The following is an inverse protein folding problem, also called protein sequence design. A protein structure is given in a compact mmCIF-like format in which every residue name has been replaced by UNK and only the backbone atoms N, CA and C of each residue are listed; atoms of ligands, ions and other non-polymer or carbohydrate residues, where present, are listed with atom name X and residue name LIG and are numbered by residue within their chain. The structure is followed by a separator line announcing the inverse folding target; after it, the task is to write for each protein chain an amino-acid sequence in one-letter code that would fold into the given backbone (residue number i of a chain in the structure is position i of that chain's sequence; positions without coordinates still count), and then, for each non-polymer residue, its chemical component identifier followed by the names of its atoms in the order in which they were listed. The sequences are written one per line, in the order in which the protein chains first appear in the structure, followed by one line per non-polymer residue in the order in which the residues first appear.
data_IF_213595041961
#
_entry.id   IF_213595041961
#
_cell.length_a   1.000
_cell.length_b   1.000
_cell.length_c   1.000
_cell.angle_alpha   90.00
_cell.angle_beta   90.00
_cell.angle_gamma   90.00
#
_symmetry.space_group_name_H-M   'P 1'
#
loop_
_entity.id
_entity.type
_entity.pdbx_description
1 polymer ?
#
# COMPACT_ATOMS: atom_id res chain seq x y z
N UNK A 1 42.82 9.96 1.10
CA UNK A 1 41.13 9.95 0.78
C UNK A 1 40.58 9.22 1.67
N UNK A 2 39.73 9.70 2.55
CA UNK A 2 38.88 9.56 3.33
C UNK A 2 38.01 8.63 2.51
N UNK A 3 37.80 7.37 2.63
CA UNK A 3 36.46 6.56 2.27
C UNK A 3 35.35 7.22 3.21
N UNK A 4 34.50 7.59 2.58
CA UNK A 4 33.16 8.20 3.72
C UNK A 4 32.82 6.53 3.77
N UNK A 5 32.48 6.10 5.12
CA UNK A 5 32.05 4.78 5.60
C UNK A 5 30.22 4.92 5.39
N UNK A 6 29.98 4.13 4.66
CA UNK A 6 28.48 4.35 4.58
C UNK A 6 26.95 4.41 5.21
N UNK A 7 26.45 5.15 4.68
CA UNK A 7 25.39 5.91 6.07
C UNK A 7 24.74 4.74 6.14
N UNK A 8 24.27 4.53 7.18
CA UNK A 8 23.03 3.55 7.53
C UNK A 8 21.40 3.84 6.66
N UNK A 9 21.31 3.52 5.99
CA UNK A 9 19.99 3.80 4.96
C UNK A 9 20.16 3.32 3.66
N UNK A 10 21.23 2.94 3.57
CA UNK A 10 21.07 2.02 2.04
C UNK A 10 21.03 3.13 0.82
N UNK A 11 21.21 2.06 -0.15
CA UNK A 11 21.48 3.30 -1.50
C UNK A 11 19.85 3.86 -2.11
N UNK A 12 19.61 4.52 -2.18
CA UNK A 12 18.34 5.25 -3.26
C UNK A 12 17.92 3.91 -3.84
N UNK A 13 16.43 3.79 -3.56
CA UNK A 13 15.48 2.74 -4.93
C UNK A 13 14.54 3.68 -5.34
N UNK A 14 14.77 3.38 -6.74
CA UNK A 14 13.59 4.02 -7.29
C UNK A 14 12.60 3.15 -7.15
N UNK A 15 11.35 3.75 -6.74
CA UNK A 15 10.40 2.85 -6.43
C UNK A 15 9.24 3.60 -7.73
N UNK A 16 8.57 2.35 -8.49
CA UNK A 16 7.64 2.96 -9.59
C UNK A 16 6.38 2.80 -9.52
N UNK A 17 5.33 3.50 -9.49
CA UNK A 17 4.16 3.28 -9.54
C UNK A 17 3.31 3.22 -10.25
N UNK A 18 2.31 2.31 -10.12
CA UNK A 18 1.54 1.64 -11.44
C UNK A 18 0.12 2.10 -11.05
N UNK A 19 -0.69 2.39 -11.85
CA UNK A 19 -2.38 3.07 -12.30
C UNK A 19 -3.00 2.70 -13.46
N UNK A 20 -2.46 1.87 -14.00
CA UNK A 20 -2.45 1.53 -15.18
C UNK A 20 -3.94 0.55 -15.11
N UNK A 21 -5.49 1.11 -15.20
CA UNK A 21 -6.84 0.47 -15.16
C UNK A 21 -6.35 -1.22 -15.50
N UNK A 22 -6.38 -1.54 -16.38
CA UNK A 22 -5.88 -3.28 -16.74
C UNK A 22 -4.55 -3.24 -16.25
N UNK A 23 -5.04 -4.33 -15.55
CA UNK A 23 -3.67 -5.29 -14.84
C UNK A 23 -2.83 -5.63 -16.01
N UNK A 24 -3.26 -6.36 -16.80
CA UNK A 24 -2.15 -6.65 -17.84
C UNK A 24 -1.10 -5.02 -18.36
N UNK A 25 -1.89 -4.15 -18.47
CA UNK A 25 -1.25 -2.89 -18.49
C UNK A 25 -0.63 -2.38 -17.48
N UNK A 26 -0.57 -2.24 -16.23
CA UNK A 26 0.05 -2.47 -15.12
C UNK A 26 1.22 -3.38 -15.31
N UNK A 27 1.48 -4.77 -15.42
CA UNK A 27 2.18 -6.05 -15.65
C UNK A 27 3.20 -5.04 -16.61
N UNK A 28 2.67 -5.11 -17.74
CA UNK A 28 3.81 -4.03 -19.09
C UNK A 28 4.49 -2.99 -17.99
N UNK A 29 3.97 -2.32 -17.70
CA UNK A 29 4.82 -1.57 -17.00
C UNK A 29 5.65 -1.61 -15.99
N UNK A 30 5.18 -2.44 -15.20
CA UNK A 30 5.67 -2.99 -14.23
C UNK A 30 7.06 -3.41 -14.38
N UNK A 31 7.13 -4.60 -15.37
CA UNK A 31 8.83 -5.37 -16.11
C UNK A 31 9.09 -3.89 -16.93
N UNK A 32 8.64 -3.30 -17.54
CA UNK A 32 9.82 -1.81 -18.04
C UNK A 32 10.39 -1.07 -16.97
N UNK A 33 9.71 -1.11 -16.01
CA UNK A 33 10.27 -0.26 -14.83
C UNK A 33 11.40 -0.43 -14.40
N UNK A 34 11.21 -2.02 -14.07
CA UNK A 34 12.26 -2.78 -13.55
C UNK A 34 13.49 -2.86 -14.43
N UNK A 35 13.25 -3.26 -15.26
CA UNK A 35 14.15 -3.56 -17.18
C UNK A 35 15.07 -2.13 -16.74
N UNK A 36 14.18 -0.80 -16.50
CA UNK A 36 15.06 0.39 -16.80
C UNK A 36 15.18 1.02 -15.04
N UNK A 37 15.67 -0.06 -14.14
CA UNK A 37 16.57 0.03 -13.41
C UNK A 37 15.60 0.54 -11.69
N UNK A 38 14.57 0.98 -11.68
CA UNK A 38 13.06 0.87 -11.17
C UNK A 38 13.77 -0.65 -10.11
N UNK A 39 14.03 -0.83 -8.90
CA UNK A 39 13.76 -1.41 -7.64
C UNK A 39 12.67 -1.88 -6.69
N UNK A 40 12.12 -1.15 -6.78
CA UNK A 40 10.70 -1.60 -6.24
C UNK A 40 9.73 -1.05 -6.76
N UNK A 41 8.03 -1.45 -6.46
CA UNK A 41 6.91 -0.90 -7.55
C UNK A 41 5.85 -0.57 -6.24
N UNK A 42 4.47 0.12 -6.41
CA UNK A 42 3.93 0.80 -5.92
C UNK A 42 2.41 0.10 -6.99
N UNK A 43 1.69 -0.66 -6.11
CA UNK A 43 0.74 -0.56 -6.96
C UNK A 43 -0.76 0.40 -6.24
N UNK A 44 -1.44 1.22 -6.62
CA UNK A 44 -2.31 1.70 -6.48
C UNK A 44 -3.33 1.13 -7.14
N UNK A 45 -4.47 0.59 -6.34
CA UNK A 45 -5.67 0.44 -6.53
C UNK A 45 -6.97 1.54 -6.84
N UNK A 46 -7.64 0.90 -7.56
CA UNK A 46 -8.48 1.73 -8.53
C UNK A 46 -9.56 2.98 -7.26
N UNK A 47 -10.15 3.59 -7.90
CA UNK A 47 -11.07 4.62 -6.56
C UNK A 47 -12.18 3.74 -6.36
N UNK A 48 -12.97 2.76 -6.93
CA UNK A 48 -13.95 1.46 -6.41
C UNK A 48 -13.16 0.99 -4.96
N UNK A 49 -11.93 0.62 -5.71
CA UNK A 49 -11.71 -0.69 -4.81
C UNK A 49 -11.60 -0.18 -3.32
N UNK A 50 -10.47 0.82 -3.28
CA UNK A 50 -10.50 2.22 -2.45
C UNK A 50 -11.24 2.96 -1.19
N UNK A 51 -12.42 2.91 -2.09
CA UNK A 51 -13.60 3.37 -1.69
C UNK A 51 -14.21 2.50 -0.56
N UNK A 52 -14.12 0.96 -1.08
CA UNK A 52 -15.16 0.01 -0.81
C UNK A 52 -16.20 0.07 -1.00
N UNK A 53 -16.85 0.76 -1.82
CA UNK A 53 -17.93 0.82 -2.50
C UNK A 53 -18.43 -0.26 -2.76
N UNK A 54 -19.56 -0.86 -2.62
CA UNK A 54 -20.65 -1.84 -3.16
C UNK A 54 -21.04 -1.64 -4.42
N UNK A 55 -21.17 -2.73 -5.21
CA UNK A 55 -20.69 -2.67 -6.69
C UNK A 55 -22.66 -1.94 -6.87
N UNK A 56 -23.58 -2.62 -6.12
CA UNK A 56 -25.15 -1.37 -5.81
C UNK A 56 -24.42 0.05 -5.57
N UNK A 57 -24.01 0.77 -5.48
CA UNK A 57 -23.40 2.06 -4.98
C UNK A 57 -23.70 2.93 -6.37
N UNK A 58 -24.80 3.84 -6.19
CA UNK A 58 -24.60 4.83 -7.31
C UNK A 58 -23.47 5.56 -8.40
N UNK A 59 -22.08 5.65 -7.45
CA UNK A 59 -21.42 6.25 -7.18
C UNK A 59 -20.40 5.16 -7.86
N UNK A 60 -20.09 3.84 -7.62
CA UNK A 60 -19.42 2.86 -7.66
C UNK A 60 -18.94 2.46 -9.34
N UNK A 61 -19.86 2.30 -10.11
CA UNK A 61 -19.37 2.81 -11.33
C UNK A 61 -18.82 3.70 -12.38
N UNK A 62 -19.18 5.04 -11.83
CA UNK A 62 -17.91 6.47 -12.25
C UNK A 62 -16.49 6.23 -11.57
N UNK A 63 -16.06 5.46 -10.69
CA UNK A 63 -14.89 5.02 -9.86
C UNK A 63 -14.04 3.98 -9.78
N UNK A 64 -14.57 2.62 -10.87
CA UNK A 64 -13.80 2.07 -11.49
C UNK A 64 -13.16 2.21 -12.69
N UNK A 65 -11.51 1.70 -12.55
CA UNK A 65 -10.36 2.31 -13.32
C UNK A 65 -9.85 3.61 -13.25
N UNK A 66 -10.88 4.71 -11.89
CA UNK A 66 -10.34 5.74 -11.78
C UNK A 66 -8.69 5.64 -10.84
N UNK A 67 -7.88 5.91 -11.49
CA UNK A 67 -6.65 6.50 -10.72
C UNK A 67 -6.22 5.42 -9.88
N UNK A 68 -5.63 4.02 -10.53
CA UNK A 68 -5.62 2.94 -10.00
C UNK A 68 -5.84 1.73 -11.06
N UNK A 69 -5.14 0.78 -10.55
CA UNK A 69 -5.82 -0.64 -11.11
C UNK A 69 -6.98 -1.06 -10.47
N UNK A 70 -7.30 -2.03 -11.69
CA UNK A 70 -8.49 -2.66 -11.50
C UNK A 70 -8.19 -4.37 -11.09
N UNK A 71 -8.88 -4.38 -9.62
CA UNK A 71 -8.13 -5.51 -9.18
C UNK A 71 -9.74 -5.92 -8.22
N UNK A 72 -10.06 -6.94 -8.92
CA UNK A 72 -11.66 -7.28 -8.25
C UNK A 72 -10.92 -9.12 -7.36
N UNK A 73 -9.69 -9.49 -7.58
CA UNK A 73 -9.23 -11.27 -7.50
C UNK A 73 -7.94 -10.83 -7.22
N UNK A 74 -7.78 -12.35 -6.34
CA UNK A 74 -5.88 -12.56 -6.23
C UNK A 74 -5.98 -13.04 -7.73
N UNK A 75 -6.18 -13.12 -9.19
CA UNK A 75 -6.09 -13.25 -10.35
C UNK A 75 -5.76 -12.07 -10.88
N UNK A 76 -6.68 -10.92 -10.88
CA UNK A 76 -6.41 -9.78 -11.24
C UNK A 76 -4.79 -9.16 -11.09
N UNK A 77 -4.71 -9.23 -9.85
CA UNK A 77 -3.82 -9.11 -9.01
C UNK A 77 -1.99 -9.58 -9.58
N UNK A 78 -2.47 -10.85 -9.43
CA UNK A 78 -1.37 -12.19 -9.77
C UNK A 78 -1.17 -11.94 -11.34
N UNK A 79 -2.09 -11.20 -12.25
CA UNK A 79 -1.94 -10.57 -13.56
C UNK A 79 -0.89 -9.54 -13.86
N UNK A 80 -1.24 -8.67 -12.93
CA UNK A 80 -0.11 -7.31 -12.80
C UNK A 80 0.98 -7.64 -12.12
N UNK A 81 1.37 -8.63 -11.42
CA UNK A 81 2.76 -8.68 -11.40
C UNK A 81 3.11 -10.46 -12.10
N UNK A 82 2.51 -11.11 -12.63
CA UNK A 82 3.28 -11.77 -13.93
C UNK A 82 4.99 -11.15 -14.31
N UNK A 83 5.52 -12.22 -13.92
CA UNK A 83 7.17 -12.32 -14.30
C UNK A 83 7.75 -11.60 -13.57
N UNK A 84 7.33 -10.68 -12.97
CA UNK A 84 7.74 -10.12 -11.59
C UNK A 84 8.37 -11.27 -10.49
N UNK A 85 10.00 -10.72 -10.32
CA UNK A 85 10.33 -11.52 -8.93
C UNK A 85 9.87 -11.13 -7.55
N UNK A 86 8.90 -11.40 -6.64
CA UNK A 86 8.65 -10.93 -6.03
C UNK A 86 9.22 -11.19 -4.44
N UNK A 87 9.89 -12.03 -4.60
CA UNK A 87 11.28 -12.18 -3.71
C UNK A 87 12.09 -11.34 -3.78
N UNK A 88 12.78 -10.75 -5.00
CA UNK A 88 13.67 -10.32 -4.87
C UNK A 88 13.20 -8.15 -5.41
N UNK A 89 12.06 -7.66 -5.90
CA UNK A 89 11.81 -6.56 -6.46
C UNK A 89 10.36 -6.48 -4.65
N UNK A 90 10.69 -5.50 -3.66
CA UNK A 90 9.62 -5.19 -2.93
C UNK A 90 8.39 -4.59 -3.33
N UNK A 91 7.32 -4.67 -3.04
CA UNK A 91 6.03 -4.08 -3.66
C UNK A 91 4.75 -3.89 -2.08
N UNK A 92 4.67 -2.49 -2.44
CA UNK A 92 3.94 -1.71 -1.73
C UNK A 92 2.28 -1.37 -2.74
N UNK A 93 1.55 -1.53 -1.66
CA UNK A 93 0.10 -1.65 -2.25
C UNK A 93 -0.14 0.14 -1.37
N UNK A 94 -1.61 0.67 -2.35
CA UNK A 94 -2.23 1.33 -1.94
C UNK A 94 -3.75 1.38 -1.96
N UNK A 95 -4.14 0.79 -1.20
CA UNK A 95 -5.41 -0.13 -0.96
C UNK A 95 -6.43 1.05 -0.65
N UNK A 96 -6.26 2.34 0.14
CA UNK A 96 -7.10 3.35 0.99
C UNK A 96 -7.97 2.62 1.86
N UNK A 97 -8.94 2.55 2.04
CA UNK A 97 -9.87 2.08 3.44
C UNK A 97 -10.14 0.09 3.11
N UNK A 98 -9.82 -0.17 2.41
CA UNK A 98 -9.42 -1.61 1.73
C UNK A 98 -8.11 -2.25 2.05
N UNK A 99 -7.54 -2.05 3.16
CA UNK A 99 -5.86 -2.53 3.45
C UNK A 99 -6.31 -4.02 3.91
N UNK A 100 -7.05 -4.36 4.07
CA UNK A 100 -7.33 -5.45 4.69
C UNK A 100 -7.56 -7.02 3.67
N UNK A 101 -8.23 -6.62 2.77
CA UNK A 101 -8.54 -7.07 2.07
C UNK A 101 -7.60 -7.09 0.90
N UNK A 102 -6.62 -5.66 0.83
CA UNK A 102 -5.56 -6.07 -0.50
C UNK A 102 -4.59 -6.91 0.31
N UNK A 103 -4.11 -6.87 1.58
CA UNK A 103 -3.26 -7.79 1.95
C UNK A 103 -3.63 -9.55 2.04
N UNK A 104 -5.05 -9.82 2.00
CA UNK A 104 -5.12 -10.99 1.91
C UNK A 104 -5.15 -10.96 0.28
N UNK A 105 -5.43 -10.75 -0.58
CA UNK A 105 -5.36 -10.57 -1.82
C UNK A 105 -3.69 -10.80 -2.95
N UNK A 106 -3.04 -9.68 -1.65
CA UNK A 106 -1.28 -10.18 -2.01
C UNK A 106 -0.82 -11.21 -1.08
N UNK A 107 -0.86 -11.37 -0.14
CA UNK A 107 -1.00 -12.81 0.58
C UNK A 107 -0.83 -14.28 -0.71
N UNK A 108 -2.77 -14.11 -0.69
CA UNK A 108 -2.48 -15.15 -1.63
C UNK A 108 -1.80 -15.15 -4.00
N UNK A 109 -1.23 -14.11 -3.58
CA UNK A 109 -0.33 -14.05 -4.59
C UNK A 109 0.60 -14.22 -4.35
N UNK A 110 1.24 -14.12 -2.84
CA UNK A 110 2.67 -14.58 -2.76
C UNK A 110 2.55 -16.13 -2.76
N UNK A 111 2.15 -16.59 -2.01
CA UNK A 111 1.74 -18.42 -1.82
C UNK A 111 1.67 -18.84 -3.09
N UNK A 112 0.69 -18.78 -4.45
CA UNK A 112 0.90 -18.39 -5.65
C UNK A 112 1.96 -18.38 -6.19
N UNK A 113 2.99 -17.77 -6.23
CA UNK A 113 4.47 -17.38 -6.85
C UNK A 113 5.73 -18.30 -6.19
N UNK A 114 4.93 -18.81 -4.84
CA UNK A 114 5.89 -20.01 -3.91
C UNK A 114 7.10 -19.06 -3.05
N UNK A 115 6.83 -18.13 -2.86
CA UNK A 115 7.47 -16.51 -2.07
C UNK A 115 7.02 -17.26 -1.04
N UNK A 116 8.62 -17.69 -0.47
CA UNK A 116 8.71 -18.10 0.89
C UNK A 116 8.41 -16.38 2.40
N UNK A 117 7.23 -16.98 3.10
CA UNK A 117 6.91 -15.96 3.98
C UNK A 117 7.69 -14.56 4.22
N UNK A 118 9.43 -14.98 4.52
CA UNK A 118 10.50 -14.43 5.36
C UNK A 118 11.07 -13.60 3.93
N UNK A 119 10.93 -13.73 2.68
CA UNK A 119 11.53 -13.59 1.92
C UNK A 119 10.22 -12.23 1.00
N UNK A 120 9.34 -12.23 1.20
CA UNK A 120 8.34 -11.18 0.70
C UNK A 120 8.76 -9.74 1.15
N UNK A 121 8.97 -9.08 0.70
CA UNK A 121 9.22 -7.22 1.55
C UNK A 121 8.12 -6.44 0.69
N UNK A 122 8.22 -5.09 1.16
CA UNK A 122 7.09 -3.46 1.17
C UNK A 122 6.29 -3.48 2.06
N UNK A 123 5.32 -2.82 1.67
CA UNK A 123 4.00 -2.71 2.15
C UNK A 123 2.62 -2.89 2.01
N UNK A 124 1.80 -2.75 2.98
CA UNK A 124 0.21 -2.91 2.69
C UNK A 124 -0.06 -1.82 2.55
N UNK A 125 -0.02 -0.46 3.05
CA UNK A 125 -0.19 0.86 2.98
C UNK A 125 -1.44 1.27 3.59
N UNK A 126 -1.56 0.60 4.60
CA UNK A 126 -3.01 0.82 5.71
C UNK A 126 -2.44 2.25 6.10
N UNK A 127 -3.29 3.09 6.10
CA UNK A 127 -3.46 4.64 6.91
C UNK A 127 -4.97 5.23 6.78
N UNK A 128 -6.15 4.61 7.98
CA UNK A 128 -6.95 4.67 8.16
C UNK A 128 -7.23 6.28 8.30
N UNK A 129 -6.47 6.78 8.87
CA UNK A 129 -5.98 8.52 9.36
C UNK A 129 -6.01 8.81 8.34
N UNK A 130 -4.96 8.48 7.40
CA UNK A 130 -4.71 9.65 5.99
C UNK A 130 -5.95 9.23 4.74
N UNK A 131 -6.69 8.09 4.86
CA UNK A 131 -8.19 8.16 3.77
C UNK A 131 -9.44 8.90 4.51
N UNK A 132 -9.15 9.21 6.11
CA UNK A 132 -10.31 10.09 6.75
C UNK A 132 -9.79 11.19 6.69
N UNK A 133 -8.92 11.81 6.79
CA UNK A 133 -8.41 13.10 6.28
C UNK A 133 -8.54 13.59 4.53
N UNK A 134 -8.79 12.38 3.75
CA UNK A 134 -8.53 12.75 2.27
C UNK A 134 -9.83 12.37 1.51
N UNK A 135 -11.10 11.55 2.44
CA UNK A 135 -12.24 11.61 1.87
C UNK A 135 -13.49 12.12 2.82
N UNK A 136 -12.72 12.39 4.24
CA UNK A 136 -14.07 12.80 5.26
C UNK A 136 -14.77 11.39 5.95
N UNK A 137 -14.52 10.36 5.29
CA UNK A 137 -15.40 8.96 6.04
C UNK A 137 -14.27 7.94 5.97
N UNK A 138 -14.41 6.90 6.67
CA UNK A 138 -14.54 5.48 6.40
C UNK A 138 -15.48 4.51 6.89
N UNK A 139 -15.75 3.59 6.18
CA UNK A 139 -16.70 2.54 5.94
C UNK A 139 -17.40 1.63 7.28
N UNK A 140 -16.81 2.10 8.00
CA UNK A 140 -16.68 0.68 9.47
C UNK A 140 -16.26 2.12 10.47
N UNK A 141 -16.01 3.11 9.97
CA UNK A 141 -15.41 4.70 11.41
C UNK A 141 -14.55 3.85 11.87
N UNK A 142 -13.84 5.30 12.88
CA UNK A 142 -12.28 5.25 12.96
C UNK A 142 -11.72 4.40 14.07
N UNK A 143 -12.56 3.77 14.79
CA UNK A 143 -12.28 2.71 16.00
C UNK A 143 -11.97 1.34 15.46
N UNK A 144 -13.08 0.88 14.56
CA UNK A 144 -13.06 -0.12 13.88
C UNK A 144 -12.19 -0.43 12.85
N UNK A 145 -11.57 0.65 12.73
CA UNK A 145 -10.60 0.65 11.41
C UNK A 145 -9.16 0.67 11.81
N UNK A 146 -9.10 1.16 12.90
CA UNK A 146 -7.84 0.93 14.26
C UNK A 146 -7.79 -0.25 14.29
N UNK A 147 -8.85 -0.87 15.07
CA UNK A 147 -8.92 -2.45 15.34
C UNK A 147 -8.73 -3.37 14.45
N UNK A 148 -8.87 -3.25 13.13
CA UNK A 148 -9.00 -3.80 12.21
C UNK A 148 -7.31 -3.81 12.06
N UNK A 149 -6.55 -2.58 11.55
CA UNK A 149 -5.30 -2.03 11.86
C UNK A 149 -4.34 -3.14 11.97
N UNK A 150 -4.46 -2.73 14.23
CA UNK A 150 -3.85 -3.58 14.74
C UNK A 150 -3.91 -5.15 14.65
N UNK A 151 -5.41 -5.78 14.79
CA UNK A 151 -4.89 -7.47 14.15
C UNK A 151 -4.33 -7.81 12.78
N UNK A 152 -4.71 -6.80 11.75
CA UNK A 152 -3.94 -6.96 10.67
C UNK A 152 -2.19 -7.17 10.50
N UNK A 153 -1.51 -5.99 10.89
CA UNK A 153 -0.18 -5.86 11.79
C UNK A 153 0.07 -6.76 12.48
N UNK A 154 -0.57 -8.01 13.51
CA UNK A 154 -0.25 -8.50 14.62
C UNK A 154 -0.04 -10.01 13.67
N UNK A 155 -1.28 -10.42 12.70
CA UNK A 155 -1.02 -11.18 11.77
C UNK A 155 0.03 -11.17 10.90
N UNK A 156 0.63 -10.22 10.35
CA UNK A 156 1.44 -9.96 9.42
C UNK A 156 2.39 -10.42 9.95
N UNK A 157 2.88 -9.60 10.90
CA UNK A 157 4.72 -9.51 11.74
C UNK A 157 4.71 -10.92 11.88
N UNK A 158 3.36 -12.29 12.18
CA UNK A 158 3.72 -13.62 12.65
C UNK A 158 3.81 -14.28 11.25
N UNK A 159 3.43 -13.80 10.03
CA UNK A 159 2.88 -14.63 8.59
C UNK A 159 4.16 -14.01 7.91
N UNK A 160 4.20 -12.44 7.61
CA UNK A 160 5.00 -12.04 6.32
C UNK A 160 5.60 -11.07 6.99
N UNK A 161 7.08 -10.85 7.75
CA UNK A 161 7.34 -10.12 8.82
C UNK A 161 7.92 -9.20 8.40
N UNK A 162 8.32 -9.34 6.97
CA UNK A 162 9.16 -8.52 5.83
C UNK A 162 7.88 -7.43 5.12
N UNK A 163 6.68 -8.04 5.48
CA UNK A 163 5.70 -6.80 4.64
C UNK A 163 5.26 -5.71 5.78
N UNK A 164 5.47 -4.13 5.90
CA UNK A 164 5.14 -3.05 6.38
C UNK A 164 3.36 -3.34 6.06
N UNK A 165 3.15 -3.20 7.57
CA UNK A 165 1.68 -3.14 7.53
C UNK A 165 1.28 -1.77 7.18
N UNK A 166 1.93 -1.12 8.39
CA UNK A 166 1.02 0.68 8.71
C UNK A 166 2.38 1.56 7.36
N UNK A 167 1.65 2.35 6.72
CA UNK A 167 2.02 3.71 5.74
C UNK A 167 1.30 5.14 6.86
N UNK A 168 2.02 6.21 6.89
CA UNK A 168 1.80 7.22 7.39
C UNK A 168 1.31 8.16 5.70
N UNK A 169 0.57 8.68 5.08
CA UNK A 169 0.57 9.56 4.05
C UNK A 169 -0.22 10.84 4.47
N UNK A 170 0.89 11.79 4.27
CA UNK A 170 0.76 13.46 4.57
C UNK A 170 0.09 13.70 3.22
N UNK A 171 0.14 13.88 2.30
CA UNK A 171 -0.58 14.07 0.87
C UNK A 171 -1.81 14.90 1.20
N UNK A 172 -2.53 13.97 1.70
CA UNK A 172 -4.24 15.01 1.85
C UNK A 172 -4.25 16.32 2.92
N UNK A 173 -2.76 16.61 3.58
CA UNK A 173 -2.70 17.69 4.18
C UNK A 173 -2.02 18.83 3.89
N UNK A 174 -1.14 18.17 3.01
CA UNK A 174 0.02 18.91 1.93
C UNK A 174 -1.01 19.65 0.80
N UNK A 175 -1.52 18.90 0.41
CA UNK A 175 -2.65 19.39 -0.92
C UNK A 175 -3.97 20.19 0.16
N UNK A 176 -4.31 20.00 1.08
CA UNK A 176 -4.91 21.14 2.06
C UNK A 176 -4.23 22.32 1.78
N UNK A 177 -2.94 22.53 1.97
CA UNK A 177 -2.20 23.95 1.84
C UNK A 177 -1.65 23.64 3.05
N UNK A 178 -1.41 22.39 4.04
CA UNK A 178 -0.46 22.81 5.44
C UNK A 178 0.67 23.00 4.52
N UNK A 179 1.51 23.94 5.63
CA UNK A 179 3.02 24.08 5.69
C UNK A 179 3.85 22.62 6.04
N UNK A 180 5.49 22.82 5.80
CA UNK A 180 6.10 21.96 5.69
C UNK A 180 6.04 21.41 7.40
N UNK A 181 6.00 22.49 8.50
CA UNK A 181 5.79 22.40 10.17
C UNK A 181 4.40 21.76 10.79
N UNK A 182 3.39 21.99 10.08
CA UNK A 182 2.28 21.04 10.26
C UNK A 182 1.94 19.95 9.28
N UNK A 183 2.65 19.89 8.19
CA UNK A 183 2.98 18.42 7.37
C UNK A 183 3.51 17.60 8.84
N UNK A 184 5.03 17.64 8.82
CA UNK A 184 6.10 17.21 9.88
C UNK A 184 5.29 16.87 11.14
N UNK A 185 4.45 18.00 11.91
CA UNK A 185 3.34 17.36 12.99
C UNK A 185 2.24 16.91 12.74
N UNK A 186 1.78 17.01 12.34
CA UNK A 186 0.64 15.61 11.52
C UNK A 186 1.08 14.28 10.76
N UNK A 187 2.40 13.88 10.11
CA UNK A 187 3.16 12.68 10.41
C UNK A 187 3.13 12.30 11.56
N UNK A 188 3.90 13.00 12.94
CA UNK A 188 4.18 12.66 13.91
C UNK A 188 3.28 12.15 14.53
N UNK A 189 2.09 13.18 14.75
CA UNK A 189 0.97 12.92 15.55
C UNK A 189 0.39 11.18 15.22
N UNK A 190 0.11 11.40 13.63
CA UNK A 190 -0.58 10.14 13.00
C UNK A 190 0.12 9.07 12.77
N UNK A 191 1.42 8.80 13.51
CA UNK A 191 2.42 7.78 12.98
C UNK A 191 2.86 7.48 14.99
N UNK A 192 2.12 8.48 15.99
CA UNK A 192 2.10 8.07 17.32
C UNK A 192 0.88 7.72 17.71
N UNK A 193 -0.08 8.09 17.08
CA UNK A 193 -1.50 7.05 17.41
C UNK A 193 -1.21 5.84 16.79
N UNK A 194 -0.85 5.46 16.12
CA UNK A 194 -0.81 4.11 14.88
C UNK A 194 0.06 3.41 16.02
N UNK A 195 1.37 3.86 16.44
CA UNK A 195 2.54 2.98 17.55
C UNK A 195 1.34 2.96 18.82
N UNK A 196 0.58 3.76 19.68
CA UNK A 196 -0.60 3.28 20.46
C UNK A 196 -1.36 1.95 20.17
N UNK A 197 -1.87 2.00 18.85
CA UNK A 197 -3.04 1.05 18.26
C UNK A 197 -2.22 -0.26 17.99
N UNK A 198 -1.09 -0.31 17.82
CA UNK A 198 -0.39 -1.78 17.78
C UNK A 198 0.29 -1.90 19.04
N UNK A 199 0.61 -1.17 19.73
CA UNK A 199 0.85 -1.21 21.58
C UNK A 199 -0.26 -2.23 21.54
N UNK A 200 -1.61 -2.00 21.58
CA UNK A 200 -2.35 -2.39 22.74
C UNK A 200 -3.28 -3.53 21.89
N UNK A 201 -2.50 -4.13 20.28
CA UNK A 201 -2.89 -5.29 19.57
C UNK A 201 -2.10 -6.56 20.38
#
# INVERSE_FOLDING_TARGET
GSEAEPRPGGEWRIRSLLTNPDPRDANRTALRELERGAAELTLRFDASFRSGLASSDPEFAGSVGVDGVVVTSSEDLATAFDGVMLDLAPVHLEPGGQFTRAADLFVAVLERAGVAPGAAAGGIGADPLGVLAATGRLSQGLDAALAELGALAARLSDSHPGLRTVRVDTSPYVEAGASEVQELATMLATGAAYMRTLAAA
#
